data_IF_191865861361
#
_entry.id   IF_191865861361
#
_cell.length_a   1.000
_cell.length_b   1.000
_cell.length_c   1.000
_cell.angle_alpha   90.00
_cell.angle_beta   90.00
_cell.angle_gamma   90.00
#
_symmetry.space_group_name_H-M   'P 1'
#
loop_
_entity.id
_entity.type
_entity.pdbx_description
1 polymer ?
#
# COMPACT_ATOMS: atom_id res chain seq x y z
N UNK A 1 -6.33 12.48 16.37
CA UNK A 1 -7.30 11.46 16.77
C UNK A 1 -8.62 12.10 15.49
N UNK A 2 -9.73 11.37 15.46
CA UNK A 2 -10.81 12.34 14.56
C UNK A 2 -11.77 10.43 14.57
N UNK A 3 -12.96 10.78 14.00
CA UNK A 3 -13.69 10.00 13.57
C UNK A 3 -13.81 9.20 12.53
N UNK A 4 -12.85 9.66 11.48
CA UNK A 4 -12.79 9.71 9.96
C UNK A 4 -11.10 8.48 10.23
N UNK A 5 -10.63 9.07 11.25
CA UNK A 5 -9.07 7.89 11.58
C UNK A 5 -9.26 6.77 11.91
N UNK A 6 -10.36 6.71 13.30
CA UNK A 6 -11.13 5.29 13.91
C UNK A 6 -11.79 4.61 12.53
N UNK A 7 -12.30 5.42 11.81
CA UNK A 7 -13.51 4.26 10.82
C UNK A 7 -12.41 3.80 9.95
N UNK A 8 -10.84 4.77 9.33
CA UNK A 8 -10.12 3.90 8.53
C UNK A 8 -9.45 2.90 8.78
N UNK A 9 -9.27 2.59 10.24
CA UNK A 9 -8.39 2.06 11.14
C UNK A 9 -9.74 0.80 11.39
N UNK A 10 -10.94 1.01 11.39
CA UNK A 10 -11.75 -0.17 11.36
C UNK A 10 -11.67 -0.60 10.24
N UNK A 11 -11.90 -0.74 9.00
CA UNK A 11 -11.77 -0.59 7.29
C UNK A 11 -10.44 -1.94 7.51
N UNK A 12 -9.14 -1.04 7.99
CA UNK A 12 -8.27 -1.99 7.55
C UNK A 12 -8.07 -3.22 8.47
N UNK A 13 -8.64 -3.37 9.79
CA UNK A 13 -8.67 -4.35 10.54
C UNK A 13 -9.89 -5.26 10.01
N UNK A 14 -10.97 -4.64 9.36
CA UNK A 14 -11.70 -5.52 8.94
C UNK A 14 -11.58 -5.99 7.48
N UNK A 15 -10.56 -5.60 6.74
CA UNK A 15 -10.32 -5.83 5.82
C UNK A 15 -9.12 -6.78 5.47
N UNK A 16 -8.28 -6.69 6.47
CA UNK A 16 -7.01 -7.74 6.93
C UNK A 16 -8.08 -8.70 7.50
N UNK A 17 -8.87 -8.81 8.10
CA UNK A 17 -9.65 -10.35 8.62
C UNK A 17 -10.58 -11.06 7.52
N UNK A 18 -10.86 -10.31 6.30
CA UNK A 18 -11.41 -10.63 5.56
C UNK A 18 -10.29 -11.12 4.33
N UNK A 19 -9.05 -11.19 4.24
CA UNK A 19 -7.95 -11.32 3.93
C UNK A 19 -7.99 -10.62 2.24
N UNK A 20 -8.26 -9.28 2.54
CA UNK A 20 -8.30 -8.14 1.23
C UNK A 20 -7.14 -7.00 1.70
N UNK A 21 -6.53 -7.08 0.38
CA UNK A 21 -4.87 -5.87 0.94
C UNK A 21 -5.61 -4.26 0.36
N UNK A 22 -4.98 -3.48 1.24
CA UNK A 22 -5.71 -1.98 1.47
C UNK A 22 -4.05 -1.19 1.22
N UNK A 23 -4.69 -0.36 0.26
CA UNK A 23 -3.66 0.91 -0.39
C UNK A 23 -3.91 1.98 0.58
N UNK A 24 -2.53 1.90 0.98
CA UNK A 24 -2.67 3.47 2.46
C UNK A 24 -2.28 4.92 1.76
N UNK A 25 -3.30 5.98 1.96
CA UNK A 25 -2.83 6.75 0.77
C UNK A 25 -2.02 7.60 1.38
N UNK A 26 -2.03 8.78 1.89
CA UNK A 26 -1.31 9.80 2.70
C UNK A 26 -1.30 10.01 4.40
N UNK A 27 -0.72 10.69 4.70
CA UNK A 27 -0.40 11.23 5.91
C UNK A 27 -1.60 10.35 7.18
N UNK A 28 -2.43 10.90 6.98
CA UNK A 28 -4.34 10.91 7.49
C UNK A 28 -4.33 9.52 7.75
N UNK A 29 -4.42 8.74 6.76
CA UNK A 29 -4.73 7.24 6.72
C UNK A 29 -3.68 6.80 6.81
N UNK A 30 -2.47 6.82 6.63
CA UNK A 30 -1.04 6.12 7.42
C UNK A 30 -1.32 6.40 8.90
N UNK A 31 -1.68 7.31 9.73
CA UNK A 31 -2.42 7.12 11.03
C UNK A 31 -2.95 6.39 11.60
N UNK A 32 -4.20 6.28 10.68
CA UNK A 32 -5.06 5.21 10.97
C UNK A 32 -4.14 3.74 11.08
N UNK A 33 -3.95 3.80 10.11
CA UNK A 33 -2.90 2.64 9.98
C UNK A 33 -1.78 1.81 11.04
N UNK A 34 -1.37 3.30 11.45
CA UNK A 34 -0.68 2.84 12.59
C UNK A 34 -1.57 2.83 14.10
N UNK A 35 -2.46 3.04 13.82
CA UNK A 35 -3.53 2.44 15.04
C UNK A 35 -3.70 1.33 14.99
N UNK A 36 -3.94 0.69 13.68
CA UNK A 36 -4.84 -0.35 13.12
C UNK A 36 -3.80 -1.91 13.57
N UNK A 37 -2.49 -0.93 13.33
CA UNK A 37 -0.93 -2.06 13.50
C UNK A 37 -1.09 -2.18 14.83
N UNK A 38 -0.90 -1.04 15.53
CA UNK A 38 -0.74 -1.09 16.93
C UNK A 38 -2.23 -1.79 18.25
N UNK A 39 -3.54 -2.20 17.48
CA UNK A 39 -4.28 -2.67 17.71
C UNK A 39 -4.09 -4.36 17.77
N UNK A 40 -3.81 -4.33 16.00
CA UNK A 40 -4.10 -6.19 15.51
C UNK A 40 -2.91 -5.95 14.57
N UNK A 41 -1.45 -6.36 15.23
CA UNK A 41 -0.16 -6.11 14.61
C UNK A 41 0.03 -6.93 13.14
N UNK A 42 -0.76 -7.85 12.73
CA UNK A 42 -0.89 -8.88 11.05
C UNK A 42 -1.56 -8.22 10.48
N UNK A 43 -2.49 -6.73 10.71
CA UNK A 43 -3.19 -5.80 9.57
C UNK A 43 -2.17 -5.71 8.77
N UNK A 44 -0.93 -5.30 9.33
CA UNK A 44 0.32 -4.59 8.47
C UNK A 44 0.82 -6.03 7.39
N UNK A 45 0.75 -7.12 7.21
CA UNK A 45 0.89 -7.58 6.43
C UNK A 45 -0.47 -7.58 5.24
N UNK A 46 -1.14 -6.92 4.91
CA UNK A 46 -2.23 -6.29 4.23
C UNK A 46 -2.16 -5.02 3.68
N UNK A 47 -1.42 -4.13 4.32
CA UNK A 47 -1.56 -2.73 3.86
C UNK A 47 0.31 -2.80 3.04
N UNK A 48 -0.79 -1.66 1.53
CA UNK A 48 0.52 -1.53 0.72
C UNK A 48 0.55 -0.13 0.85
N UNK A 49 1.54 0.88 1.22
CA UNK A 49 2.14 2.23 0.78
C UNK A 49 2.11 2.89 -0.18
N UNK A 50 1.39 3.66 -1.06
CA UNK A 50 0.69 4.53 -2.17
C UNK A 50 1.60 5.30 -2.64
N UNK A 51 2.01 6.30 -1.95
CA UNK A 51 3.16 7.71 -2.06
C UNK A 51 3.77 7.94 -0.73
N UNK A 52 4.70 8.52 -1.09
CA UNK A 52 5.51 9.14 0.18
C UNK A 52 4.97 10.84 0.08
N UNK A 53 3.83 11.27 0.51
CA UNK A 53 3.47 12.18 0.99
C UNK A 53 4.75 13.50 1.36
N UNK A 54 4.49 14.67 1.28
CA UNK A 54 5.35 15.56 1.75
C UNK A 54 5.44 16.18 2.63
N UNK A 55 4.52 15.57 3.61
CA UNK A 55 4.33 15.79 5.05
C UNK A 55 5.65 15.37 6.07
N UNK A 56 6.48 15.78 6.38
CA UNK A 56 7.78 15.41 7.39
C UNK A 56 7.59 14.23 7.97
N UNK A 57 6.44 13.83 8.79
CA UNK A 57 5.94 12.70 9.80
C UNK A 57 6.14 11.56 8.50
N UNK A 58 5.37 11.42 7.61
CA UNK A 58 5.11 10.86 6.62
C UNK A 58 6.45 9.52 6.40
N UNK A 59 7.26 10.14 5.89
CA UNK A 59 8.77 9.09 6.17
C UNK A 59 8.38 8.26 7.33
N UNK A 60 8.54 9.19 8.75
CA UNK A 60 8.36 8.38 9.88
C UNK A 60 7.88 7.46 10.29
N UNK A 61 5.99 7.33 9.87
CA UNK A 61 5.28 6.73 10.08
C UNK A 61 5.58 5.31 8.96
N UNK A 62 5.96 5.79 7.62
CA UNK A 62 6.49 4.56 6.43
C UNK A 62 7.10 3.51 7.37
N UNK A 63 8.83 4.02 7.51
CA UNK A 63 9.41 3.67 8.54
C UNK A 63 8.98 2.24 9.63
N UNK A 64 8.04 3.40 10.72
CA UNK A 64 7.37 2.60 11.69
C UNK A 64 6.59 1.31 11.48
N UNK A 65 6.19 1.43 10.66
CA UNK A 65 5.42 0.45 9.64
C UNK A 65 6.03 -0.33 9.16
N UNK A 66 7.44 0.05 9.09
CA UNK A 66 8.08 -0.74 7.82
C UNK A 66 7.61 -0.96 6.22
N UNK A 67 6.90 -0.09 5.88
CA UNK A 67 6.31 0.17 4.20
C UNK A 67 6.74 1.14 3.84
N UNK A 68 7.10 0.65 2.27
CA UNK A 68 7.86 1.53 1.40
C UNK A 68 6.39 2.18 0.57
N UNK A 69 6.98 2.92 0.33
CA UNK A 69 5.45 3.63 -0.32
C UNK A 69 6.23 3.55 -2.44
N UNK A 70 5.07 3.37 -2.91
CA UNK A 70 5.26 2.50 -4.45
C UNK A 70 5.61 3.70 -5.18
N UNK A 71 5.11 4.92 -5.13
CA UNK A 71 4.98 6.19 -6.07
C UNK A 71 5.93 7.91 -5.24
N UNK A 72 6.59 8.74 -5.68
CA UNK A 72 6.72 9.69 -5.33
C UNK A 72 6.61 10.89 -6.29
N UNK A 73 5.84 11.23 -5.79
CA UNK A 73 5.23 12.20 -6.82
C UNK A 73 4.97 13.81 -6.23
N UNK A 74 5.30 14.16 -5.13
CA UNK A 74 5.11 15.41 -3.95
C UNK A 74 3.88 15.30 -3.58
N UNK A 75 3.03 14.58 -3.94
CA UNK A 75 1.58 14.74 -3.74
C UNK A 75 1.19 15.41 -2.22
N UNK A 76 0.51 15.86 -2.09
CA UNK A 76 -0.26 16.73 -0.49
C UNK A 76 -1.80 16.76 -0.43
N UNK A 77 -2.33 16.04 -1.40
CA UNK A 77 -3.77 16.75 -1.40
C UNK A 77 -4.77 15.58 -0.22
N UNK A 78 -3.94 14.25 -0.50
CA UNK A 78 -5.18 13.38 0.27
C UNK A 78 -6.16 13.09 -0.32
N UNK A 79 -6.95 12.66 0.06
CA UNK A 79 -8.66 12.17 -0.39
C UNK A 79 -8.60 10.80 -1.24
N UNK A 80 -7.56 9.97 -1.21
CA UNK A 80 -7.19 8.59 -1.60
C UNK A 80 -6.75 8.65 -2.72
N UNK A 81 -6.47 10.22 -3.14
CA UNK A 81 -5.74 9.84 -4.51
C UNK A 81 -4.37 9.69 -4.47
N UNK A 82 -3.55 9.36 -3.94
CA UNK A 82 -2.27 8.61 -4.28
C UNK A 82 -2.59 7.30 -4.03
N UNK A 83 -3.41 6.91 -3.44
CA UNK A 83 -3.90 5.57 -3.64
C UNK A 83 -4.15 4.61 -4.89
N UNK A 84 -5.10 6.04 -5.28
CA UNK A 84 -5.85 5.79 -6.94
C UNK A 84 -5.19 5.14 -7.61
N UNK A 85 -3.84 6.23 -7.68
CA UNK A 85 -3.03 6.59 -8.80
C UNK A 85 -2.41 5.23 -8.22
N UNK A 86 -2.19 4.35 -7.08
CA UNK A 86 -1.22 3.47 -7.10
C UNK A 86 -1.87 1.98 -7.60
N UNK A 87 -3.23 2.28 -8.15
CA UNK A 87 -3.75 0.64 -8.48
C UNK A 87 -3.36 0.24 -9.71
N UNK A 88 -3.11 1.43 -10.81
CA UNK A 88 -2.41 0.76 -11.82
C UNK A 88 -0.76 0.10 -11.90
N UNK A 89 -0.83 0.02 -10.59
CA UNK A 89 0.76 -0.43 -10.80
C UNK A 89 0.56 -2.10 -9.85
N UNK A 90 -0.55 -2.30 -8.77
CA UNK A 90 -1.11 -3.35 -8.31
C UNK A 90 -1.93 -4.07 -10.04
N UNK A 91 -2.23 -3.38 -10.69
CA UNK A 91 -3.05 -4.18 -11.93
C UNK A 91 -1.94 -4.42 -12.81
N UNK A 92 -1.16 -4.16 -13.15
CA UNK A 92 0.27 -4.00 -13.98
C UNK A 92 1.23 -4.98 -13.24
N UNK A 93 1.47 -5.18 -12.26
CA UNK A 93 1.71 -6.28 -11.37
C UNK A 93 1.36 -7.74 -11.30
N UNK A 94 0.00 -7.55 -11.44
CA UNK A 94 -0.78 -8.82 -11.58
C UNK A 94 -0.70 -9.26 -13.10
N UNK A 95 -0.92 -8.53 -14.00
CA UNK A 95 -1.04 -8.70 -15.57
C UNK A 95 0.52 -9.42 -15.54
N UNK A 96 1.40 -9.12 -15.11
CA UNK A 96 2.61 -9.43 -14.80
C UNK A 96 2.93 -11.05 -14.72
N UNK A 97 2.49 -11.20 -13.78
CA UNK A 97 2.31 -12.67 -12.99
C UNK A 97 1.17 -13.75 -14.11
N UNK A 98 0.31 -12.79 -14.66
CA UNK A 98 -0.60 -14.08 -15.32
C UNK A 98 0.05 -13.97 -17.00
N UNK A 99 0.14 -12.99 -17.43
CA UNK A 99 0.15 -12.76 -18.82
C UNK A 99 1.91 -12.93 -19.50
N UNK A 100 3.02 -13.01 -18.76
CA UNK A 100 3.90 -13.10 -19.12
C UNK A 100 4.60 -14.58 -19.52
N UNK A 101 5.31 -14.79 -20.35
CA UNK A 101 5.49 -16.03 -20.91
C UNK A 101 6.75 -16.15 -20.26
N UNK A 102 6.72 -17.15 -19.68
CA UNK A 102 8.04 -18.29 -18.79
C UNK A 102 9.47 -18.03 -19.90
N UNK A 103 10.60 -18.05 -19.81
CA UNK A 103 11.46 -18.75 -20.80
C UNK A 103 11.15 -20.01 -21.58
N UNK A 104 10.63 -20.58 -20.66
CA UNK A 104 10.71 -22.47 -21.47
C UNK A 104 9.12 -21.90 -22.86
N UNK A 105 8.35 -21.04 -21.98
CA UNK A 105 6.96 -20.64 -23.23
C UNK A 105 7.62 -19.66 -24.31
N UNK A 106 8.60 -19.14 -23.85
CA UNK A 106 9.45 -17.94 -25.30
C UNK A 106 10.22 -18.31 -25.70
N UNK A 107 10.50 -19.61 -25.73
CA UNK A 107 11.79 -20.34 -26.27
C UNK A 107 13.50 -20.01 -25.94
N UNK A 108 13.17 -19.18 -25.35
CA UNK A 108 14.95 -18.14 -24.43
C UNK A 108 15.40 -19.34 -23.94
N UNK A 109 16.97 -19.79 -24.65
CA UNK A 109 17.39 -20.86 -24.31
C UNK A 109 18.71 -20.34 -23.01
N UNK A 110 18.95 -21.16 -22.13
CA UNK A 110 19.60 -20.13 -21.26
C UNK A 110 21.50 -20.43 -22.09
N UNK A 111 21.74 -19.14 -22.09
CA UNK A 111 23.13 -18.57 -22.55
C UNK A 111 23.60 -18.11 -21.55
N UNK A 112 23.51 -17.87 -20.27
CA UNK A 112 24.30 -16.99 -19.56
C UNK A 112 25.25 -17.76 -18.53
#
# INVERSE_FOLDING_TARGET
>A
GGLEIAGLAGVMIAAAARRIPVVVDGFISTAAAMIAVGLVPDVRHYLFGSHESVEIGHRVMHKHLGLTPLINLNLRLGEGTGAVLTFHLIEAASCIIREMATFAEAGVSDKG
#
